data_IF_887757422716
#
_entry.id   IF_887757422716
#
_cell.length_a   1.000
_cell.length_b   1.000
_cell.length_c   1.000
_cell.angle_alpha   90.00
_cell.angle_beta   90.00
_cell.angle_gamma   90.00
#
_symmetry.space_group_name_H-M   'P 1'
#
loop_
_entity.id
_entity.type
_entity.pdbx_description
1 polymer ?
#
# COMPACT_ATOMS: atom_id res chain seq x y z
N UNK A 1 4.27 38.19 10.65
CA UNK A 1 5.31 37.34 10.23
C UNK A 1 4.88 35.71 8.89
N UNK A 2 5.51 36.18 7.35
CA UNK A 2 4.86 35.25 6.51
C UNK A 2 5.25 33.93 6.87
N UNK A 3 4.70 32.95 7.38
CA UNK A 3 4.87 31.43 8.07
C UNK A 3 5.68 30.62 6.08
N UNK A 4 6.78 30.94 6.08
CA UNK A 4 7.94 30.75 5.39
C UNK A 4 7.45 29.28 5.37
N UNK A 5 6.63 28.09 4.34
CA UNK A 5 6.55 26.67 4.14
C UNK A 5 7.81 26.13 4.60
N UNK A 6 8.51 25.61 5.20
CA UNK A 6 9.62 24.92 5.18
C UNK A 6 9.34 23.32 4.30
N UNK A 7 9.93 23.48 3.20
CA UNK A 7 10.55 22.64 1.90
C UNK A 7 11.33 21.52 2.63
N UNK A 8 10.98 20.51 2.17
CA UNK A 8 11.53 18.76 2.43
C UNK A 8 12.19 18.50 1.59
N UNK A 9 14.17 18.23 2.06
CA UNK A 9 14.50 17.90 1.60
C UNK A 9 14.41 16.57 0.90
N UNK A 10 15.28 16.10 -0.13
CA UNK A 10 14.71 14.55 -0.88
C UNK A 10 14.30 13.27 -0.16
N UNK A 11 15.67 13.54 0.91
CA UNK A 11 15.61 12.37 1.91
C UNK A 11 14.34 12.19 2.64
N UNK A 12 14.34 13.77 3.25
CA UNK A 12 12.83 13.85 4.12
C UNK A 12 11.46 13.46 3.66
N UNK A 13 11.28 13.40 2.15
CA UNK A 13 10.38 13.08 1.47
C UNK A 13 10.35 12.10 1.24
N UNK A 14 11.56 11.16 1.22
CA UNK A 14 11.73 9.59 0.65
C UNK A 14 11.29 8.57 1.94
N UNK A 15 11.59 9.18 2.96
CA UNK A 15 11.37 8.70 4.08
C UNK A 15 9.71 8.49 4.50
N UNK A 16 9.18 10.27 4.43
CA UNK A 16 7.61 10.04 4.45
C UNK A 16 7.42 9.14 3.56
N UNK A 17 7.96 9.64 2.31
CA UNK A 17 6.77 8.13 1.56
C UNK A 17 6.67 7.03 2.05
N UNK A 18 8.38 5.82 2.43
CA UNK A 18 8.23 4.60 2.95
C UNK A 18 7.13 4.88 4.22
N UNK A 19 7.03 5.24 4.82
CA UNK A 19 5.84 5.48 6.26
C UNK A 19 4.44 5.31 5.56
N UNK A 20 4.18 6.39 4.73
CA UNK A 20 2.89 6.35 4.04
C UNK A 20 2.64 4.94 2.77
N UNK A 21 3.82 4.31 2.61
CA UNK A 21 3.60 3.31 1.59
C UNK A 21 3.05 2.52 2.46
N UNK A 22 3.82 2.14 3.50
CA UNK A 22 4.10 0.93 4.82
C UNK A 22 2.08 1.26 5.14
N UNK A 23 1.47 2.48 5.76
CA UNK A 23 -0.16 2.52 6.01
C UNK A 23 -0.71 1.92 4.71
N UNK A 24 -0.67 2.07 3.15
CA UNK A 24 -1.39 1.17 2.34
C UNK A 24 -1.14 0.41 2.09
N UNK A 25 0.20 -0.38 2.17
CA UNK A 25 0.33 -1.89 2.65
C UNK A 25 -0.67 -2.44 3.31
N UNK A 26 -0.69 -2.09 4.63
CA UNK A 26 -1.77 -2.60 5.73
C UNK A 26 -3.25 -2.85 5.08
N UNK A 27 -3.34 -1.70 4.16
CA UNK A 27 -5.14 -1.17 3.73
C UNK A 27 -4.80 -2.73 2.74
N UNK A 28 -4.01 -2.96 1.69
CA UNK A 28 -4.29 -4.44 0.88
C UNK A 28 -4.06 -5.82 1.82
N UNK A 29 -3.19 -5.82 3.08
CA UNK A 29 -3.58 -6.88 4.00
C UNK A 29 -4.76 -6.71 4.32
N UNK A 30 -5.16 -5.75 4.89
CA UNK A 30 -6.56 -5.63 5.45
C UNK A 30 -7.81 -6.27 4.49
N UNK A 31 -7.38 -5.87 3.31
CA UNK A 31 -8.84 -6.64 1.94
C UNK A 31 -8.31 -7.97 1.72
N UNK A 32 -7.22 -8.20 1.71
CA UNK A 32 -6.82 -9.69 1.60
C UNK A 32 -7.47 -10.49 3.14
N UNK A 33 -7.07 -10.31 3.91
CA UNK A 33 -7.47 -10.92 5.33
C UNK A 33 -8.95 -10.84 5.27
N UNK A 34 -9.77 -9.71 4.82
CA UNK A 34 -11.01 -9.55 4.71
C UNK A 34 -11.47 -10.95 3.54
N UNK A 35 -11.31 -10.63 2.82
CA UNK A 35 -11.51 -11.52 1.50
C UNK A 35 -11.48 -12.99 1.79
N UNK A 36 -10.32 -12.97 2.90
CA UNK A 36 -10.42 -14.54 3.03
C UNK A 36 -11.36 -15.18 4.53
N UNK A 37 -11.76 -14.16 4.79
CA UNK A 37 -12.52 -14.35 6.15
C UNK A 37 -13.75 -15.02 5.72
N UNK A 38 -14.16 -14.01 4.28
CA UNK A 38 -15.18 -14.33 3.54
C UNK A 38 -15.10 -15.79 3.12
N UNK A 39 -14.07 -16.40 2.28
CA UNK A 39 -13.84 -17.65 2.17
C UNK A 39 -14.55 -18.72 3.06
N UNK A 40 -13.80 -18.27 4.05
CA UNK A 40 -13.31 -19.59 5.40
C UNK A 40 -14.90 -19.55 5.95
N UNK A 41 -15.35 -18.22 6.07
CA UNK A 41 -16.84 -18.22 7.28
C UNK A 41 -18.48 -18.52 6.57
N UNK A 42 -18.00 -17.75 5.46
CA UNK A 42 -19.29 -17.34 4.46
C UNK A 42 -19.64 -18.43 3.54
N UNK A 43 -18.61 -19.43 3.08
CA UNK A 43 -18.19 -20.48 1.99
C UNK A 43 -18.67 -20.00 1.13
N UNK A 44 -18.48 -18.23 0.99
CA UNK A 44 -18.36 -17.77 -0.66
C UNK A 44 -16.70 -17.75 -1.09
N UNK A 45 -17.03 -19.17 -1.69
CA UNK A 45 -15.35 -19.00 -2.09
C UNK A 45 -14.94 -18.23 -3.69
N UNK A 46 -15.53 -17.65 -4.15
CA UNK A 46 -15.70 -17.16 -5.59
C UNK A 46 -15.45 -15.42 -5.46
N UNK A 47 -16.59 -15.33 -4.23
CA UNK A 47 -15.96 -13.91 -3.94
C UNK A 47 -14.92 -13.44 -2.87
N UNK A 48 -14.67 -14.77 -1.97
CA UNK A 48 -13.83 -14.32 -0.98
C UNK A 48 -12.27 -13.97 -1.63
N UNK A 49 -12.43 -14.90 -3.37
CA UNK A 49 -11.14 -14.99 -3.90
C UNK A 49 -10.51 -13.91 -4.64
N UNK A 50 -11.96 -13.40 -5.56
CA UNK A 50 -12.40 -12.05 -5.58
C UNK A 50 -11.29 -10.72 -5.13
N UNK A 51 -11.66 -10.56 -3.79
CA UNK A 51 -11.48 -9.92 -2.96
C UNK A 51 -9.86 -10.06 -2.23
N UNK A 52 -9.17 -11.28 -1.94
CA UNK A 52 -7.77 -11.55 -1.84
C UNK A 52 -6.95 -11.47 -3.27
N UNK A 53 -7.60 -11.33 -4.35
CA UNK A 53 -6.80 -10.87 -5.85
C UNK A 53 -6.61 -9.87 -6.01
N UNK A 54 -8.02 -8.70 -5.45
CA UNK A 54 -8.03 -7.52 -5.90
C UNK A 54 -6.87 -6.96 -4.45
N UNK A 55 -6.62 -7.64 -3.34
CA UNK A 55 -5.84 -6.76 -2.78
C UNK A 55 -4.46 -7.56 -2.94
N UNK A 56 -4.38 -8.58 -3.24
CA UNK A 56 -2.77 -9.12 -4.02
C UNK A 56 -2.52 -7.90 -5.36
N UNK A 57 -3.45 -7.61 -6.15
CA UNK A 57 -3.08 -6.66 -7.04
C UNK A 57 -2.63 -4.96 -6.22
N UNK A 58 -3.42 -4.66 -5.37
CA UNK A 58 -3.18 -3.76 -5.03
C UNK A 58 -2.03 -3.19 -4.43
N UNK A 59 -1.45 -4.45 -3.32
CA UNK A 59 0.02 -4.85 -2.89
C UNK A 59 1.28 -4.74 -4.23
N UNK A 60 0.93 -5.51 -5.27
CA UNK A 60 2.04 -5.67 -6.55
C UNK A 60 2.55 -4.17 -7.22
N UNK A 61 1.13 -3.84 -7.22
CA UNK A 61 0.84 -1.88 -7.62
C UNK A 61 1.73 -1.19 -6.91
N UNK A 62 1.60 -1.20 -5.52
CA UNK A 62 2.49 -0.51 -4.65
C UNK A 62 3.65 -0.90 -4.46
N UNK A 63 3.97 -1.91 -4.16
CA UNK A 63 5.51 -2.39 -4.29
C UNK A 63 6.29 -2.41 -5.63
N UNK A 64 5.53 -2.46 -6.90
CA UNK A 64 6.46 -1.84 -7.76
C UNK A 64 6.73 -0.17 -7.87
N UNK A 65 5.61 0.76 -7.88
CA UNK A 65 5.74 2.41 -7.37
C UNK A 65 7.21 2.36 -6.35
N UNK A 66 6.71 1.85 -5.15
CA UNK A 66 8.24 1.78 -4.22
C UNK A 66 9.64 1.67 -5.22
N UNK A 67 9.63 0.08 -5.68
CA UNK A 67 11.34 -0.17 -6.40
C UNK A 67 11.41 1.06 -7.48
N UNK A 68 10.25 1.33 -8.01
CA UNK A 68 10.50 2.79 -9.44
C UNK A 68 11.09 3.91 -8.64
N UNK A 69 10.50 4.23 -7.52
CA UNK A 69 10.95 5.91 -6.98
C UNK A 69 12.25 5.08 -5.91
N UNK A 70 12.42 3.87 -5.54
CA UNK A 70 14.34 3.59 -5.08
C UNK A 70 14.87 3.91 -5.88
N UNK A 71 14.88 3.50 -7.54
CA UNK A 71 15.85 3.31 -8.30
C UNK A 71 16.28 4.57 -8.83
N UNK A 72 15.21 5.89 -8.74
CA UNK A 72 15.28 7.09 -8.85
C UNK A 72 16.66 7.97 -8.20
N UNK A 73 16.27 7.38 -6.24
CA UNK A 73 17.42 8.00 -5.35
C UNK A 73 18.43 7.50 -5.80
N UNK A 74 18.77 6.22 -6.28
CA UNK A 74 19.85 5.62 -6.19
C UNK A 74 21.09 6.13 -7.32
#
# INVERSE_FOLDING_TARGET
MKKMKKRLTQAEEFDILKLVLDKILWFGFAVMGYGFYLSVVSLEMARGMSFVLGGAVVLVLFMFLLIKEYEVVK
#
